data_IF_047927960564
#
_entry.id   IF_047927960564
#
_cell.length_a   1.000
_cell.length_b   1.000
_cell.length_c   1.000
_cell.angle_alpha   90.00
_cell.angle_beta   90.00
_cell.angle_gamma   90.00
#
_symmetry.space_group_name_H-M   'P 1'
#
loop_
_entity.id
_entity.type
_entity.pdbx_description
1 polymer ?
#
# COMPACT_ATOMS: atom_id res chain seq x y z
N UNK A 1 0.63 23.85 12.79
CA UNK A 1 1.75 22.48 12.35
C UNK A 1 0.98 21.84 13.33
N UNK A 2 0.46 20.60 13.57
CA UNK A 2 -0.13 19.30 14.03
C UNK A 2 0.65 18.83 14.52
N UNK A 3 0.33 18.66 16.01
CA UNK A 3 1.32 17.73 17.16
C UNK A 3 1.73 16.52 16.55
N UNK A 4 2.65 15.80 16.64
CA UNK A 4 2.96 14.56 16.48
C UNK A 4 3.88 13.66 17.57
N UNK A 5 3.75 12.21 17.80
CA UNK A 5 4.08 11.73 18.77
C UNK A 5 5.92 11.63 18.73
N UNK A 6 6.45 11.20 19.81
CA UNK A 6 8.23 10.91 19.75
C UNK A 6 7.76 9.45 18.66
N UNK A 7 9.23 8.96 17.91
CA UNK A 7 9.30 7.72 17.82
C UNK A 7 8.82 6.80 18.41
N UNK A 8 9.33 7.00 19.66
CA UNK A 8 9.19 6.03 20.60
C UNK A 8 7.79 5.59 21.71
N UNK A 9 6.72 6.27 20.82
CA UNK A 9 5.30 6.52 20.60
C UNK A 9 5.11 6.54 19.37
N UNK A 10 4.95 6.28 18.64
CA UNK A 10 4.98 5.82 17.27
C UNK A 10 3.40 4.71 17.46
N UNK A 11 2.73 4.65 16.42
CA UNK A 11 2.22 3.58 16.36
C UNK A 11 2.25 2.74 15.33
N UNK A 12 2.47 1.40 15.91
CA UNK A 12 2.43 0.25 14.88
C UNK A 12 4.17 -0.18 14.51
N UNK A 13 5.07 1.09 14.71
CA UNK A 13 6.23 0.10 14.03
C UNK A 13 6.56 -1.10 14.79
N UNK A 14 7.69 -1.62 14.01
CA UNK A 14 8.48 -3.08 14.17
C UNK A 14 9.40 -2.64 15.44
N UNK A 15 10.06 -3.25 16.38
CA UNK A 15 10.90 -3.43 17.56
C UNK A 15 12.04 -4.29 17.02
N UNK A 16 12.07 -5.18 15.58
CA UNK A 16 13.21 -5.48 15.65
C UNK A 16 13.43 -5.44 13.86
N UNK A 17 14.58 -5.64 13.67
CA UNK A 17 15.03 -5.58 12.03
C UNK A 17 14.59 -6.28 11.10
N UNK A 18 13.42 -5.54 10.33
CA UNK A 18 13.32 -6.90 8.92
C UNK A 18 13.45 -6.28 7.06
N UNK A 19 13.96 -7.44 6.88
CA UNK A 19 14.35 -7.09 5.70
C UNK A 19 13.41 -8.16 4.45
N UNK A 20 13.55 -7.70 3.17
CA UNK A 20 13.06 -8.74 2.56
C UNK A 20 14.73 -9.32 1.89
N UNK A 21 14.30 -10.29 1.10
CA UNK A 21 15.53 -11.37 -0.20
C UNK A 21 14.75 -11.48 -0.81
N UNK A 22 15.42 -12.26 -1.88
CA UNK A 22 15.05 -12.41 -3.15
C UNK A 22 15.35 -14.21 -3.19
N UNK A 23 14.56 -15.38 -3.85
CA UNK A 23 14.33 -16.27 -3.57
C UNK A 23 15.47 -17.43 -3.48
N UNK A 24 16.47 -16.83 -4.61
CA UNK A 24 17.76 -17.22 -4.69
C UNK A 24 18.84 -17.07 -3.32
N UNK A 25 18.96 -15.72 -3.31
CA UNK A 25 19.49 -15.76 -1.34
C UNK A 25 18.99 -16.32 -0.28
N UNK A 26 17.29 -16.90 0.00
CA UNK A 26 16.87 -17.52 1.16
C UNK A 26 17.08 -18.95 0.66
N UNK A 27 16.90 -19.30 -0.55
CA UNK A 27 17.74 -20.91 -0.88
C UNK A 27 19.40 -21.28 -0.12
N UNK A 28 19.90 -20.07 -0.64
CA UNK A 28 21.47 -19.56 -0.09
C UNK A 28 21.28 -19.87 1.25
N UNK A 29 20.35 -19.74 2.03
CA UNK A 29 20.32 -19.86 3.67
C UNK A 29 19.83 -21.17 3.89
N UNK A 30 18.56 -21.53 3.54
CA UNK A 30 17.62 -22.96 3.41
C UNK A 30 18.34 -23.69 3.07
N UNK A 31 18.81 -23.64 2.57
CA UNK A 31 19.87 -25.62 2.03
C UNK A 31 20.74 -25.83 3.39
N UNK A 32 21.21 -24.60 3.58
CA UNK A 32 22.44 -25.06 5.01
C UNK A 32 21.66 -24.96 6.72
N UNK A 33 20.25 -24.78 6.72
CA UNK A 33 19.78 -24.88 7.54
C UNK A 33 19.17 -26.08 8.34
N UNK A 34 19.63 -26.23 9.60
CA UNK A 34 20.21 -27.64 10.28
C UNK A 34 18.84 -27.41 11.17
N UNK A 35 18.62 -28.20 12.24
CA UNK A 35 17.38 -29.05 13.27
C UNK A 35 16.61 -29.53 12.93
N UNK A 36 15.30 -29.24 13.43
CA UNK A 36 14.19 -29.90 13.29
C UNK A 36 14.04 -30.44 11.78
N UNK A 37 13.28 -31.03 11.50
CA UNK A 37 12.42 -30.94 10.39
C UNK A 37 11.18 -30.29 9.96
N UNK A 38 10.56 -29.55 9.37
CA UNK A 38 9.26 -29.15 8.79
C UNK A 38 8.38 -30.28 9.40
N UNK A 39 7.28 -29.29 10.55
CA UNK A 39 6.20 -30.44 11.21
C UNK A 39 5.35 -30.79 10.35
N UNK A 40 5.00 -30.09 9.23
CA UNK A 40 3.72 -30.67 8.61
C UNK A 40 4.42 -30.57 6.85
N UNK A 41 3.81 -31.04 5.71
CA UNK A 41 3.91 -30.39 4.54
C UNK A 41 3.56 -29.02 4.09
N UNK A 42 2.68 -28.34 5.28
CA UNK A 42 2.51 -27.21 4.76
C UNK A 42 3.60 -26.22 5.13
N UNK A 43 4.42 -26.92 5.41
CA UNK A 43 5.77 -25.79 5.93
C UNK A 43 6.66 -25.77 4.69
N UNK A 44 6.76 -26.39 3.86
CA UNK A 44 7.60 -26.72 2.57
C UNK A 44 6.95 -25.85 1.46
N UNK A 45 7.67 -24.81 0.73
CA UNK A 45 7.31 -24.05 -0.26
C UNK A 45 8.06 -24.79 -1.77
N UNK A 46 7.96 -24.22 -2.80
CA UNK A 46 8.70 -24.82 -3.61
C UNK A 46 10.05 -24.98 -4.53
N UNK A 47 11.07 -23.90 -3.21
CA UNK A 47 12.72 -24.75 -3.10
C UNK A 47 13.01 -25.84 -3.25
N UNK A 48 14.15 -26.42 -3.24
CA UNK A 48 14.84 -27.53 -3.73
C UNK A 48 15.76 -27.43 -2.23
N UNK A 49 15.27 -27.76 -1.17
CA UNK A 49 15.66 -27.36 0.10
C UNK A 49 14.97 -28.29 1.06
N UNK A 50 15.17 -28.54 2.12
CA UNK A 50 15.17 -29.53 3.04
C UNK A 50 13.90 -28.81 4.15
N UNK A 51 13.39 -27.24 4.20
CA UNK A 51 12.79 -26.74 5.02
C UNK A 51 13.01 -26.77 6.16
N UNK A 52 14.01 -27.32 6.70
CA UNK A 52 14.29 -27.58 8.35
C UNK A 52 13.57 -26.37 9.50
N UNK A 53 13.37 -26.08 10.24
CA UNK A 53 12.88 -24.91 11.18
C UNK A 53 14.12 -24.41 11.72
N UNK A 54 15.37 -25.16 11.91
CA UNK A 54 16.64 -24.84 13.12
C UNK A 54 16.21 -24.94 14.33
N UNK A 55 17.34 -24.78 14.97
CA UNK A 55 17.58 -23.52 15.23
C UNK A 55 19.35 -23.81 14.29
N UNK A 56 19.69 -22.86 13.84
CA UNK A 56 21.26 -23.08 13.31
C UNK A 56 21.21 -23.53 11.86
N UNK A 57 22.53 -24.04 11.71
CA UNK A 57 23.47 -24.52 10.65
C UNK A 57 23.70 -25.84 10.62
N UNK A 58 23.51 -27.16 9.70
CA UNK A 58 24.06 -28.26 10.26
C UNK A 58 25.46 -28.65 9.34
N UNK A 59 26.03 -28.97 9.48
CA UNK A 59 27.78 -29.99 9.11
C UNK A 59 28.92 -28.94 9.08
N UNK A 60 29.70 -28.42 8.10
CA UNK A 60 30.45 -27.71 8.24
C UNK A 60 29.82 -26.11 8.60
N UNK A 61 28.98 -26.07 8.01
CA UNK A 61 28.39 -24.93 8.75
C UNK A 61 27.52 -24.75 10.07
N UNK A 62 27.60 -25.49 10.88
CA UNK A 62 27.32 -25.13 12.80
C UNK A 62 27.65 -24.10 13.38
N UNK A 63 29.05 -23.40 12.63
CA UNK A 63 29.89 -22.54 13.48
C UNK A 63 29.68 -21.08 12.85
N UNK A 64 28.62 -21.14 11.39
CA UNK A 64 28.20 -20.51 11.23
C UNK A 64 26.88 -19.52 11.72
N UNK A 65 26.69 -18.19 11.76
CA UNK A 65 25.86 -17.35 12.18
C UNK A 65 25.33 -16.27 11.02
N UNK A 66 24.06 -16.51 10.53
CA UNK A 66 23.52 -14.83 10.17
C UNK A 66 23.32 -13.22 10.95
N UNK A 67 23.59 -12.80 10.22
CA UNK A 67 23.64 -11.23 10.48
C UNK A 67 23.27 -9.90 9.92
N UNK A 68 22.36 -9.29 10.35
CA UNK A 68 21.65 -8.41 9.47
C UNK A 68 22.28 -7.14 9.90
N UNK A 69 22.48 -6.08 8.68
CA UNK A 69 22.57 -4.91 8.89
C UNK A 69 21.46 -4.06 8.60
N UNK A 70 21.07 -3.27 9.02
CA UNK A 70 19.99 -2.48 8.18
C UNK A 70 20.41 -1.08 8.88
N UNK A 71 20.72 0.07 7.89
CA UNK A 71 20.55 1.38 8.53
C UNK A 71 19.75 2.35 7.75
N UNK A 72 18.67 2.05 7.67
CA UNK A 72 17.31 2.54 6.99
C UNK A 72 16.99 3.74 8.58
N UNK A 73 16.15 5.54 7.46
CA UNK A 73 15.92 6.10 8.72
C UNK A 73 14.04 6.46 8.21
N UNK A 74 13.69 6.26 9.58
CA UNK A 74 12.43 7.07 9.65
C UNK A 74 12.25 8.81 9.29
N UNK A 75 12.01 9.26 8.22
CA UNK A 75 11.58 10.89 8.05
C UNK A 75 10.41 11.42 7.84
N UNK A 76 9.77 12.48 8.47
CA UNK A 76 8.99 13.38 7.90
C UNK A 76 8.98 13.63 6.81
N UNK A 77 8.09 13.44 5.43
CA UNK A 77 7.92 13.62 4.32
C UNK A 77 6.66 13.87 4.21
N UNK A 78 6.77 15.48 3.13
CA UNK A 78 5.90 15.98 2.34
C UNK A 78 4.58 15.16 1.62
N UNK A 79 3.48 14.43 1.45
CA UNK A 79 2.89 13.86 0.53
C UNK A 79 1.70 14.90 -0.34
N UNK A 80 1.42 14.29 -1.01
CA UNK A 80 0.26 15.20 -1.90
C UNK A 80 -0.85 13.80 -2.83
N UNK A 81 -1.83 14.49 -1.97
CA UNK A 81 -3.12 14.16 -2.73
C UNK A 81 -3.56 14.68 -3.93
N UNK A 82 -4.25 14.70 -4.62
CA UNK A 82 -4.78 15.28 -6.08
C UNK A 82 -6.42 14.92 -5.85
N UNK A 83 -7.04 16.10 -5.58
CA UNK A 83 -8.21 15.89 -5.67
C UNK A 83 -8.99 16.66 -6.10
N UNK A 84 -9.68 16.05 -7.62
CA UNK A 84 -10.15 16.31 -8.61
C UNK A 84 -12.32 16.30 -8.57
N UNK A 85 -13.00 17.87 -8.83
CA UNK A 85 -14.31 17.39 -8.45
C UNK A 85 -15.57 17.67 -9.42
N UNK A 86 -16.37 16.93 -9.63
CA UNK A 86 -17.35 17.37 -10.72
C UNK A 86 -18.60 17.62 -9.89
N UNK A 87 -18.86 19.21 -9.54
CA UNK A 87 -20.21 19.24 -9.22
C UNK A 87 -21.36 18.70 -9.20
N UNK A 88 -22.47 18.36 -8.40
CA UNK A 88 -23.60 18.21 -8.76
C UNK A 88 -24.55 18.93 -8.96
N UNK A 89 -25.76 18.46 -10.06
CA UNK A 89 -26.50 19.46 -10.24
C UNK A 89 -27.55 19.95 -9.42
N UNK A 90 -28.03 19.13 -8.79
CA UNK A 90 -29.15 18.39 -7.86
C UNK A 90 -29.08 18.51 -6.53
N UNK A 91 -28.03 17.34 -5.88
CA UNK A 91 -27.76 16.74 -4.48
C UNK A 91 -26.14 17.43 -4.51
N UNK A 92 -25.80 18.84 -4.53
CA UNK A 92 -24.23 19.18 -4.58
C UNK A 92 -23.27 18.96 -3.61
N UNK A 93 -24.06 18.88 -2.54
CA UNK A 93 -23.70 18.21 -1.22
C UNK A 93 -23.98 17.27 -0.69
N UNK A 94 -23.93 15.86 -1.47
CA UNK A 94 -23.52 14.39 -1.59
C UNK A 94 -23.00 13.96 -2.64
N UNK A 95 -21.69 13.12 -2.19
CA UNK A 95 -20.40 12.45 -2.43
C UNK A 95 -20.16 11.40 -3.03
N UNK A 96 -20.13 10.93 -4.31
CA UNK A 96 -19.79 9.70 -4.85
C UNK A 96 -18.32 9.91 -5.09
N UNK A 97 -17.23 9.06 -4.17
CA UNK A 97 -15.62 9.15 -4.48
C UNK A 97 -15.41 7.97 -5.53
N UNK A 98 -14.55 8.20 -6.61
CA UNK A 98 -13.48 7.68 -6.75
C UNK A 98 -12.21 7.32 -6.47
N UNK A 99 -11.18 7.02 -5.89
CA UNK A 99 -9.84 7.27 -5.75
C UNK A 99 -9.04 5.63 -5.52
N UNK A 100 -7.75 5.56 -6.01
CA UNK A 100 -6.58 5.40 -6.31
C UNK A 100 -5.61 5.70 -5.72
N UNK A 101 -5.03 5.22 -5.29
CA UNK A 101 -3.49 5.34 -5.16
C UNK A 101 -2.22 5.64 -6.32
N UNK A 102 -1.27 6.59 -6.23
CA UNK A 102 -0.40 7.06 -7.13
C UNK A 102 0.80 6.38 -7.18
N UNK A 103 1.77 6.50 -5.59
CA UNK A 103 3.02 6.58 -4.99
C UNK A 103 2.79 4.71 -5.41
N UNK A 104 4.13 4.26 -5.56
CA UNK A 104 4.82 3.13 -5.76
C UNK A 104 5.79 2.21 -5.51
N UNK A 105 6.34 1.21 -5.21
CA UNK A 105 7.43 0.82 -4.71
C UNK A 105 8.24 1.56 -5.66
N UNK A 106 8.10 0.96 -6.73
CA UNK A 106 9.04 0.82 -8.03
C UNK A 106 8.28 1.85 -8.80
N UNK A 107 8.49 0.70 -10.27
CA UNK A 107 7.51 1.70 -11.68
C UNK A 107 5.97 1.46 -11.38
N UNK A 108 5.79 0.69 -10.55
CA UNK A 108 4.22 0.34 -10.15
C UNK A 108 3.51 -0.30 -11.38
N UNK A 109 3.88 -0.97 -12.14
CA UNK A 109 3.47 -1.49 -13.99
C UNK A 109 2.46 -1.72 -13.55
N UNK A 110 1.75 -2.80 -12.52
CA UNK A 110 -0.03 -3.16 -12.34
C UNK A 110 -0.15 -2.32 -10.63
N UNK A 111 0.71 -2.18 -9.55
CA UNK A 111 0.18 -1.49 -8.02
C UNK A 111 0.66 -0.38 -8.38
N UNK A 112 0.15 1.22 -8.68
CA UNK A 112 -1.23 1.11 -8.94
C UNK A 112 -1.26 1.46 -10.34
N UNK A 113 -0.59 1.95 -11.03
CA UNK A 113 -0.50 2.54 -11.97
C UNK A 113 -1.62 2.28 -13.47
N UNK A 114 -1.80 0.65 -13.13
CA UNK A 114 -3.07 -0.02 -13.85
C UNK A 114 -4.10 0.56 -13.58
N UNK A 115 -4.54 0.67 -12.22
CA UNK A 115 -5.85 1.69 -11.90
C UNK A 115 -5.66 2.87 -12.15
N UNK A 116 -4.21 3.52 -11.45
CA UNK A 116 -4.24 5.32 -12.06
C UNK A 116 -5.12 5.28 -13.37
N UNK A 117 -4.19 4.25 -14.29
CA UNK A 117 -4.89 5.07 -16.20
C UNK A 117 -6.60 4.27 -16.01
N UNK A 118 -6.83 3.84 -15.47
CA UNK A 118 -7.88 3.63 -15.32
C UNK A 118 -9.01 4.83 -14.97
N UNK A 119 -8.71 5.43 -13.75
CA UNK A 119 -8.94 6.61 -13.13
C UNK A 119 -8.78 7.78 -14.02
N UNK A 120 -7.84 8.13 -15.05
CA UNK A 120 -7.62 9.34 -16.02
C UNK A 120 -8.92 8.97 -16.89
N UNK A 121 -9.05 7.65 -17.18
CA UNK A 121 -9.77 7.50 -18.76
C UNK A 121 -11.39 8.10 -18.10
N UNK A 122 -11.36 7.27 -17.07
CA UNK A 122 -12.75 7.59 -16.11
C UNK A 122 -13.61 9.03 -15.84
N UNK A 123 -11.73 9.51 -15.42
CA UNK A 123 -11.92 11.50 -15.66
C UNK A 123 -12.05 11.71 -16.52
N UNK A 124 -11.78 11.59 -17.78
CA UNK A 124 -11.24 12.00 -19.01
C UNK A 124 -12.38 11.69 -19.64
N UNK A 125 -14.02 10.70 -19.53
CA UNK A 125 -14.99 10.31 -20.31
C UNK A 125 -16.00 11.47 -19.09
N UNK A 126 -16.01 11.78 -17.75
CA UNK A 126 -16.52 12.52 -17.42
C UNK A 126 -16.66 13.56 -17.81
N UNK A 127 -14.85 13.91 -17.95
CA UNK A 127 -14.65 15.37 -18.39
C UNK A 127 -15.48 15.86 -19.89
N UNK A 128 -15.23 14.71 -20.55
CA UNK A 128 -16.26 14.83 -22.17
C UNK A 128 -17.55 15.47 -21.96
N UNK A 129 -18.45 14.50 -21.11
CA UNK A 129 -19.53 14.53 -21.17
C UNK A 129 -19.77 15.89 -20.31
N UNK A 130 -19.26 16.61 -19.36
CA UNK A 130 -19.59 18.09 -18.73
C UNK A 130 -19.30 18.75 -19.94
N UNK A 131 -18.40 18.84 -20.76
CA UNK A 131 -18.05 19.86 -21.83
C UNK A 131 -19.42 19.89 -22.67
N UNK A 132 -20.14 18.35 -22.67
CA UNK A 132 -20.95 18.71 -23.97
C UNK A 132 -23.02 19.16 -22.74
N UNK A 133 -22.39 19.59 -21.65
CA UNK A 133 -23.38 20.00 -20.94
C UNK A 133 -24.10 18.78 -20.14
N UNK A 134 -23.46 18.28 -20.15
CA UNK A 134 -24.26 17.40 -18.82
C UNK A 134 -23.48 17.22 -17.63
N UNK A 135 -24.23 17.42 -16.47
CA UNK A 135 -23.51 16.93 -15.30
C UNK A 135 -24.52 16.04 -14.19
N UNK A 136 -23.38 15.40 -13.30
CA UNK A 136 -24.17 14.56 -12.43
C UNK A 136 -25.06 14.85 -11.30
N UNK A 137 -26.15 14.11 -11.29
CA UNK A 137 -27.11 14.53 -9.98
C UNK A 137 -26.47 14.93 -8.60
N UNK A 138 -25.05 14.32 -8.23
CA UNK A 138 -24.71 14.25 -6.93
C UNK A 138 -23.29 14.52 -7.61
N UNK A 139 -22.40 15.06 -6.77
CA UNK A 139 -21.28 15.44 -6.50
C UNK A 139 -20.01 14.58 -6.74
N UNK A 140 -19.04 14.46 -7.98
CA UNK A 140 -18.42 13.07 -8.03
C UNK A 140 -17.18 13.83 -7.90
N UNK A 141 -16.44 13.27 -6.63
CA UNK A 141 -15.23 13.47 -6.22
C UNK A 141 -13.75 12.22 -6.56
N UNK A 142 -12.90 12.90 -7.19
CA UNK A 142 -12.14 12.31 -8.21
C UNK A 142 -10.90 11.72 -6.97
N UNK A 143 -9.75 10.94 -6.77
CA UNK A 143 -8.67 11.26 -5.89
C UNK A 143 -7.85 10.01 -6.47
N UNK A 144 -6.58 10.83 -5.90
CA UNK A 144 -5.04 10.08 -6.52
C UNK A 144 -4.47 10.26 -5.02
N UNK A 145 -4.43 9.23 -4.26
CA UNK A 145 -3.94 9.53 -3.13
C UNK A 145 -2.44 8.66 -3.44
N UNK A 146 -1.41 9.79 -2.38
CA UNK A 146 0.11 9.40 -2.08
C UNK A 146 0.62 8.56 -0.20
N UNK A 147 1.60 8.28 -0.31
CA UNK A 147 1.89 7.55 0.67
C UNK A 147 0.54 5.74 0.93
N UNK A 148 -0.04 5.54 0.41
CA UNK A 148 -0.46 4.70 0.21
C UNK A 148 0.16 2.97 0.60
N UNK A 149 1.60 2.90 0.33
CA UNK A 149 2.49 1.91 0.31
C UNK A 149 3.18 2.31 1.50
N UNK A 150 2.63 3.26 2.28
CA UNK A 150 3.64 3.35 3.78
C UNK A 150 2.51 3.58 4.77
N UNK A 151 1.72 2.77 4.17
CA UNK A 151 0.22 2.63 5.28
C UNK A 151 -0.71 3.39 5.38
N UNK A 152 -1.50 3.48 3.61
CA UNK A 152 -2.47 4.12 3.45
C UNK A 152 -2.63 5.68 4.17
N UNK A 153 -1.52 6.22 4.32
CA UNK A 153 -1.32 7.74 4.95
C UNK A 153 -2.16 8.79 3.82
N UNK A 154 -2.06 8.96 2.61
CA UNK A 154 -2.89 10.18 1.95
C UNK A 154 -3.95 9.59 2.09
N UNK A 155 -4.80 8.77 2.15
CA UNK A 155 -6.43 8.30 1.77
C UNK A 155 -6.59 8.89 3.34
N UNK A 156 -5.99 8.16 4.29
CA UNK A 156 -6.46 8.26 5.53
C UNK A 156 -6.33 9.84 6.27
N UNK A 157 -5.37 10.67 6.04
CA UNK A 157 -4.97 11.78 6.80
C UNK A 157 -6.22 12.79 6.21
N UNK A 158 -6.52 12.41 4.77
CA UNK A 158 -7.59 13.44 4.56
C UNK A 158 -8.86 12.84 4.86
N UNK A 159 -9.23 11.50 4.81
CA UNK A 159 -10.39 11.33 5.40
C UNK A 159 -10.76 11.71 7.01
N UNK A 160 -9.72 11.92 7.58
CA UNK A 160 -9.46 12.56 9.03
C UNK A 160 -9.65 13.75 8.99
N UNK A 161 -9.05 14.77 8.23
CA UNK A 161 -9.32 15.71 8.33
C UNK A 161 -10.99 16.52 7.42
N UNK A 162 -11.73 15.35 6.70
CA UNK A 162 -13.03 15.75 6.01
C UNK A 162 -13.93 15.07 7.33
N UNK A 163 -13.74 14.14 7.97
CA UNK A 163 -14.58 13.21 8.69
C UNK A 163 -16.02 13.23 8.76
N UNK A 164 -16.11 14.54 9.39
CA UNK A 164 -17.24 15.52 8.72
C UNK A 164 -18.13 15.56 7.73
N UNK A 165 -17.77 16.04 7.34
CA UNK A 165 -18.25 16.05 5.72
C UNK A 165 -18.63 14.69 5.18
N UNK A 166 -17.45 13.90 5.55
CA UNK A 166 -17.45 12.26 4.56
C UNK A 166 -18.88 11.41 5.09
N UNK A 167 -19.00 11.46 6.70
CA UNK A 167 -20.02 10.71 7.35
C UNK A 167 -21.25 11.57 7.15
N UNK A 168 -21.49 12.86 6.98
CA UNK A 168 -22.99 13.69 6.39
C UNK A 168 -23.08 13.48 5.17
N UNK A 169 -22.17 13.12 4.05
CA UNK A 169 -22.45 13.81 2.42
C UNK A 169 -21.57 12.53 1.96
N UNK A 170 -20.95 11.96 2.70
CA UNK A 170 -20.55 10.83 1.79
C UNK A 170 -21.58 9.26 1.22
N UNK A 171 -21.60 9.31 -0.22
CA UNK A 171 -23.17 8.25 -0.37
C UNK A 171 -22.25 6.74 -0.79
N UNK A 172 -21.16 7.25 -1.28
CA UNK A 172 -20.13 5.74 -1.61
C UNK A 172 -19.02 5.92 -1.87
N UNK A 173 -17.90 5.19 -1.63
CA UNK A 173 -16.33 5.24 -1.99
C UNK A 173 -15.99 3.92 -2.90
N UNK A 174 -15.76 4.08 -4.03
CA UNK A 174 -15.33 3.14 -4.82
C UNK A 174 -13.55 3.07 -5.36
N UNK A 175 -12.79 2.26 -4.74
CA UNK A 175 -11.57 2.13 -4.56
C UNK A 175 -11.27 1.40 -6.64
N UNK A 176 -9.95 1.98 -6.44
CA UNK A 176 -9.41 1.81 -7.94
C UNK A 176 -7.83 1.64 -7.87
N UNK A 177 -7.41 0.87 -7.11
CA UNK A 177 -5.93 0.39 -7.11
C UNK A 177 -5.58 -0.54 -8.72
N UNK A 178 -5.19 -1.90 -8.21
CA UNK A 178 -4.74 -2.61 -9.26
C UNK A 178 -6.24 -3.04 -9.87
N UNK A 179 -5.76 -2.79 -11.63
CA UNK A 179 -7.00 -2.99 -12.01
C UNK A 179 -7.03 -4.79 -12.91
N UNK A 180 -6.22 -5.33 -12.52
CA UNK A 180 -5.54 -6.88 -12.86
C UNK A 180 -5.05 -7.67 -11.92
N UNK A 181 -4.96 -8.73 -11.76
CA UNK A 181 -4.12 -9.63 -11.03
C UNK A 181 -3.58 -10.41 -11.63
#
# INVERSE_FOLDING_TARGET
YAYRREITEAVGLPNIPVHPIGYYDAQNLLEKMGGAAPPDSNWKGNLHVPYNVGPGFIGNFSTRKVKMHIHSNNKVTRIYNVIGTLRGAVEPDRYVILGGHRDSWVFGGIDPQSGAAVVHEIVRSFGTLKKEGWRPRRTILFASWDAEEFGLLGSTEWAEENSRLLQERGVAYVNADSSIE
#
